data_IF_084175372601
#
_entry.id   IF_084175372601
#
_cell.length_a   1.000
_cell.length_b   1.000
_cell.length_c   1.000
_cell.angle_alpha   90.00
_cell.angle_beta   90.00
_cell.angle_gamma   90.00
#
_symmetry.space_group_name_H-M   'P 1'
#
loop_
_entity.id
_entity.type
_entity.pdbx_description
1 polymer ?
#
# COMPACT_ATOMS: atom_id res chain seq x y z
N UNK A 1 24.71 21.77 8.29
CA UNK A 1 23.52 20.51 7.84
C UNK A 1 22.73 20.51 8.82
N UNK A 2 21.36 20.67 8.72
CA UNK A 2 20.64 20.17 9.80
C UNK A 2 20.87 18.81 10.29
N UNK A 3 20.93 18.24 11.09
CA UNK A 3 20.95 17.29 11.50
C UNK A 3 19.76 16.51 11.17
N UNK A 4 19.70 15.23 10.84
CA UNK A 4 18.39 14.54 10.76
C UNK A 4 18.07 14.04 12.13
N UNK A 5 16.67 14.37 11.79
CA UNK A 5 16.12 13.70 13.46
C UNK A 5 14.62 12.76 13.11
N UNK A 6 15.24 11.50 13.44
CA UNK A 6 13.69 10.40 13.56
C UNK A 6 12.92 10.80 13.56
N UNK A 7 12.45 11.78 13.86
CA UNK A 7 11.20 11.79 14.24
C UNK A 7 10.43 12.56 12.93
N UNK A 8 11.12 13.04 12.02
CA UNK A 8 10.60 13.42 10.61
C UNK A 8 10.29 12.17 10.59
N UNK A 9 10.38 10.76 10.25
CA UNK A 9 9.40 9.71 9.90
C UNK A 9 8.55 8.97 10.34
N UNK A 10 7.60 9.91 12.20
CA UNK A 10 6.92 9.75 12.08
C UNK A 10 5.08 9.50 11.21
N UNK A 11 5.41 11.01 10.89
CA UNK A 11 4.38 11.32 9.97
C UNK A 11 4.57 10.18 9.15
N UNK A 12 5.57 9.83 8.54
CA UNK A 12 5.50 9.01 7.02
C UNK A 12 5.11 7.85 7.48
N UNK A 13 5.17 6.87 8.41
CA UNK A 13 4.64 5.76 8.69
C UNK A 13 3.48 5.38 9.44
N UNK A 14 2.65 6.89 10.28
CA UNK A 14 1.50 6.87 10.61
C UNK A 14 0.78 6.99 9.51
N UNK A 15 0.91 7.79 8.63
CA UNK A 15 0.44 8.00 6.97
C UNK A 15 0.01 6.62 6.25
N UNK A 16 1.66 5.82 6.30
CA UNK A 16 1.44 4.49 5.52
C UNK A 16 0.60 3.30 6.29
N UNK A 17 0.37 3.33 7.41
CA UNK A 17 0.06 2.54 8.64
C UNK A 17 -1.78 2.82 8.28
N UNK A 18 -1.80 3.84 8.26
CA UNK A 18 -3.28 4.79 7.68
C UNK A 18 -3.88 4.11 6.06
N UNK A 19 -2.82 4.42 5.79
CA UNK A 19 -3.38 3.54 4.24
C UNK A 19 -3.78 2.36 4.18
N UNK A 20 -2.76 1.23 4.64
CA UNK A 20 -2.53 0.28 4.62
C UNK A 20 -4.13 -0.30 5.36
N UNK A 21 -4.32 0.52 6.37
CA UNK A 21 -5.61 0.30 7.36
C UNK A 21 -6.96 0.39 5.92
N UNK A 22 -6.72 1.49 5.18
CA UNK A 22 -7.91 1.85 4.45
C UNK A 22 -7.71 0.61 3.34
N UNK A 23 -6.51 0.16 2.90
CA UNK A 23 -6.81 -0.67 1.94
C UNK A 23 -7.18 -2.24 1.92
N UNK A 24 -7.45 -2.66 3.63
CA UNK A 24 -7.86 -3.87 3.94
C UNK A 24 -8.95 -3.24 3.98
N UNK A 25 -9.70 -2.52 4.64
CA UNK A 25 -11.20 -1.58 4.53
C UNK A 25 -12.08 -1.68 3.31
N UNK A 26 -11.53 -1.02 2.51
CA UNK A 26 -11.72 -1.23 1.15
C UNK A 26 -11.94 -2.35 0.65
N UNK A 27 -11.07 -3.37 0.56
CA UNK A 27 -10.46 -4.44 0.09
C UNK A 27 -11.95 -5.45 0.51
N UNK A 28 -12.31 -5.30 2.10
CA UNK A 28 -13.35 -6.32 2.96
C UNK A 28 -14.48 -5.56 2.35
N UNK A 29 -15.27 -4.27 2.09
CA UNK A 29 -16.25 -3.84 1.34
C UNK A 29 -16.46 -4.47 0.45
N UNK A 30 -15.33 -4.33 -0.52
CA UNK A 30 -15.23 -4.99 -1.79
C UNK A 30 -16.02 -5.98 -2.30
N UNK A 31 -15.22 -7.38 -1.39
CA UNK A 31 -15.52 -8.60 -1.33
C UNK A 31 -16.87 -8.73 -0.81
N UNK A 32 -17.18 -7.86 0.05
CA UNK A 32 -18.72 -8.25 0.45
C UNK A 32 -19.59 -7.80 -0.43
N UNK A 33 -19.38 -6.56 -1.79
CA UNK A 33 -20.13 -6.10 -2.25
C UNK A 33 -20.37 -7.24 -3.55
N UNK A 34 -19.11 -7.73 -3.62
CA UNK A 34 -18.92 -8.96 -4.84
C UNK A 34 -20.17 -10.21 -4.05
N UNK A 35 -19.97 -10.48 -2.79
CA UNK A 35 -21.10 -11.66 -2.10
C UNK A 35 -22.24 -11.64 -2.36
N UNK A 36 -23.00 -10.06 -2.63
CA UNK A 36 -24.31 -9.78 -2.52
C UNK A 36 -24.53 -9.20 -3.77
N UNK A 37 -23.74 -9.34 -4.98
CA UNK A 37 -24.18 -9.68 -6.28
C UNK A 37 -24.73 -7.78 -6.75
N UNK A 38 -24.05 -7.00 -5.82
CA UNK A 38 -24.04 -5.31 -6.08
C UNK A 38 -23.47 -5.40 -7.51
N UNK A 39 -23.93 -4.64 -8.22
CA UNK A 39 -23.37 -3.97 -9.45
C UNK A 39 -22.22 -3.61 -9.23
N UNK A 40 -20.76 -4.41 -10.24
CA UNK A 40 -19.73 -4.14 -10.04
C UNK A 40 -19.35 -2.84 -11.63
N UNK A 41 -18.53 -1.76 -10.90
CA UNK A 41 -17.75 -1.25 -12.10
C UNK A 41 -16.10 -1.38 -11.36
N UNK A 42 -15.77 -0.86 -12.39
CA UNK A 42 -14.01 -0.31 -11.80
C UNK A 42 -14.01 0.67 -11.30
N UNK A 43 -15.04 1.30 -10.79
CA UNK A 43 -15.33 2.83 -9.77
C UNK A 43 -16.48 2.53 -8.85
N UNK A 44 -16.12 1.88 -8.15
CA UNK A 44 -17.22 2.13 -7.03
C UNK A 44 -16.62 2.64 -5.63
N UNK A 45 -17.70 2.79 -4.46
CA UNK A 45 -17.22 3.51 -3.54
C UNK A 45 -16.17 2.78 -2.52
N UNK A 46 -16.09 1.13 -2.59
CA UNK A 46 -15.06 0.39 -2.14
C UNK A 46 -13.61 0.49 -2.76
N UNK A 47 -13.80 0.50 -3.70
CA UNK A 47 -12.61 0.67 -4.69
C UNK A 47 -11.85 2.42 -4.23
N UNK A 48 -13.18 3.62 -4.40
CA UNK A 48 -12.27 4.40 -3.80
C UNK A 48 -11.87 4.67 -2.42
N UNK A 49 -12.57 3.65 -1.65
CA UNK A 49 -11.60 3.73 0.06
C UNK A 49 -10.11 2.80 0.17
N UNK A 50 -9.97 2.17 -0.84
CA UNK A 50 -8.95 0.86 -1.10
C UNK A 50 -7.93 1.81 -1.92
N UNK A 51 -8.46 2.59 -3.06
CA UNK A 51 -7.43 3.51 -3.69
C UNK A 51 -6.73 4.71 -3.18
N UNK A 52 -7.98 4.97 -2.38
CA UNK A 52 -7.07 6.32 -0.90
C UNK A 52 -6.11 5.18 -0.20
N UNK A 53 -6.10 4.45 0.03
CA UNK A 53 -5.17 3.32 1.07
C UNK A 53 -4.18 3.11 0.32
N UNK A 54 -4.23 2.95 -0.86
CA UNK A 54 -3.24 2.92 -2.10
C UNK A 54 -2.30 3.78 -2.46
N UNK A 55 -3.09 4.75 -2.59
CA UNK A 55 -2.16 6.12 -2.77
C UNK A 55 -1.73 6.95 -1.45
N UNK A 56 -2.28 6.74 -0.58
CA UNK A 56 -1.60 7.27 0.89
C UNK A 56 0.32 6.63 1.23
N UNK A 57 -0.22 4.97 1.04
CA UNK A 57 1.10 4.37 1.03
C UNK A 57 1.92 4.83 -0.07
N UNK A 58 1.66 4.39 -0.57
CA UNK A 58 2.35 5.53 -2.05
C UNK A 58 3.27 6.39 -1.96
N UNK A 59 2.29 7.58 -1.18
CA UNK A 59 2.80 9.16 -0.85
C UNK A 59 3.80 8.88 0.02
N UNK A 60 3.23 8.04 1.16
CA UNK A 60 4.42 7.95 2.63
C UNK A 60 5.79 6.83 1.55
N UNK A 61 5.56 6.01 0.80
CA UNK A 61 6.73 5.24 0.39
C UNK A 61 7.53 6.51 -0.47
N UNK A 62 7.13 7.53 -1.41
CA UNK A 62 7.70 8.18 -1.81
C UNK A 62 8.58 9.46 -1.06
N UNK A 63 8.02 9.91 0.15
CA UNK A 63 8.49 11.08 0.99
C UNK A 63 9.58 10.18 1.82
N UNK A 64 9.31 8.82 2.23
CA UNK A 64 10.40 8.11 2.89
C UNK A 64 11.71 7.69 2.17
N UNK A 65 11.42 7.19 1.02
CA UNK A 65 12.52 7.37 -0.39
C UNK A 65 12.85 8.82 -0.33
N UNK A 66 12.04 9.79 -0.22
CA UNK A 66 13.20 10.96 -0.51
C UNK A 66 13.97 11.32 1.22
N UNK A 67 13.62 11.14 2.12
CA UNK A 67 14.21 10.73 3.15
C UNK A 67 15.59 10.52 3.22
N UNK A 68 14.95 8.53 2.58
CA UNK A 68 16.25 8.09 3.02
C UNK A 68 17.50 8.38 1.78
N UNK A 69 17.03 8.55 0.69
CA UNK A 69 18.48 9.50 -0.09
C UNK A 69 19.18 10.19 0.69
N UNK A 70 18.06 11.07 1.36
CA UNK A 70 18.78 12.81 1.58
C UNK A 70 19.52 12.46 2.61
N UNK A 71 19.23 11.47 4.05
CA UNK A 71 19.58 11.67 5.52
C UNK A 71 20.01 9.89 5.71
N UNK A 72 19.56 8.93 4.98
CA UNK A 72 19.75 7.33 5.11
C UNK A 72 20.73 6.59 4.85
N UNK A 73 22.19 7.34 4.27
CA UNK A 73 23.06 7.19 4.28
C UNK A 73 24.31 6.71 5.23
N UNK A 74 23.69 7.61 6.60
CA UNK A 74 23.99 7.50 7.38
C UNK A 74 24.17 5.76 8.38
N UNK A 75 25.30 5.38 8.47
CA UNK A 75 25.01 3.80 9.32
C UNK A 75 23.74 4.09 10.72
N UNK A 76 24.29 4.80 11.18
CA UNK A 76 23.13 4.89 12.83
C UNK A 76 22.00 5.31 12.21
N UNK A 77 21.12 5.30 11.28
CA UNK A 77 19.67 5.33 10.60
C UNK A 77 19.22 4.61 9.96
N UNK A 78 20.20 4.23 9.03
CA UNK A 78 20.31 3.04 8.34
C UNK A 78 18.66 1.87 8.56
N UNK A 79 18.97 0.83 10.10
CA UNK A 79 17.87 0.31 10.17
C UNK A 79 16.38 0.80 10.33
N UNK A 80 16.27 2.64 10.25
CA UNK A 80 14.86 2.86 10.57
C UNK A 80 14.01 3.05 9.24
N UNK A 81 14.64 2.41 7.85
CA UNK A 81 14.33 2.32 6.41
C UNK A 81 14.13 1.20 6.09
N UNK A 82 14.54 0.13 7.24
CA UNK A 82 14.15 -1.39 6.49
C UNK A 82 12.58 -1.57 6.19
N UNK A 83 11.70 -1.16 7.53
CA UNK A 83 10.10 -1.39 7.16
C UNK A 83 9.95 -0.90 5.20
N UNK A 84 10.42 0.24 5.37
CA UNK A 84 9.94 1.20 4.34
C UNK A 84 10.80 0.27 2.81
N UNK A 85 12.01 -0.37 2.72
CA UNK A 85 11.90 -1.34 1.50
C UNK A 85 11.21 -2.27 1.48
N UNK A 86 10.45 -3.11 2.42
CA UNK A 86 9.24 -3.96 2.24
C UNK A 86 8.25 -3.52 1.86
N UNK A 87 8.00 -2.03 2.47
CA UNK A 87 6.50 -1.50 2.05
C UNK A 87 6.37 -0.67 0.47
N UNK A 88 7.64 -0.63 0.03
CA UNK A 88 7.92 -0.28 -1.69
C UNK A 88 7.58 -1.12 -2.14
N UNK A 89 8.34 -2.26 -1.72
CA UNK A 89 8.48 -3.92 -3.05
C UNK A 89 6.68 -3.74 -2.72
N UNK A 90 5.95 -3.79 -1.90
CA UNK A 90 4.51 -3.88 -1.83
C UNK A 90 3.78 -2.98 -2.59
N UNK A 91 4.04 -1.75 -2.96
CA UNK A 91 3.45 -0.69 -3.73
C UNK A 91 3.63 -0.74 -5.19
N UNK A 92 5.02 -1.45 -5.37
CA UNK A 92 5.24 -1.75 -7.05
C UNK A 92 4.38 -2.82 -7.06
N UNK A 93 4.16 -3.76 -6.73
CA UNK A 93 3.20 -5.02 -6.84
C UNK A 93 1.95 -4.33 -7.33
N UNK A 94 1.17 -3.51 -6.09
CA UNK A 94 0.02 -3.45 -6.45
C UNK A 94 0.18 -2.23 -7.68
N UNK A 95 0.76 -1.51 -8.27
CA UNK A 95 1.15 -0.64 -9.39
C UNK A 95 0.78 -1.57 -10.68
N UNK A 96 1.74 -3.17 -10.53
CA UNK A 96 1.70 -3.71 -11.34
C UNK A 96 0.35 -4.68 -11.57
N UNK A 97 -0.17 -4.61 -10.36
CA UNK A 97 -1.52 -5.61 -10.37
C UNK A 97 -2.84 -4.92 -11.13
N UNK A 98 -2.92 -3.11 -11.00
CA UNK A 98 -4.16 -2.22 -11.21
C UNK A 98 -4.27 -2.28 -12.83
N UNK A 99 -3.47 -2.38 -13.63
CA UNK A 99 -3.07 -2.75 -15.08
C UNK A 99 -3.74 -3.80 -15.49
N UNK A 100 -3.49 -5.25 -15.00
CA UNK A 100 -3.35 -6.44 -14.78
C UNK A 100 -4.98 -6.61 -14.58
N UNK A 101 -5.56 -5.91 -13.66
CA UNK A 101 -7.08 -6.17 -12.82
C UNK A 101 -7.85 -5.69 -13.64
N UNK A 102 -7.57 -4.29 -14.37
CA UNK A 102 -8.25 -3.39 -15.34
C UNK A 102 -8.43 -4.33 -16.59
N UNK A 103 -7.41 -5.08 -17.15
CA UNK A 103 -7.29 -5.84 -18.15
C UNK A 103 -8.32 -7.05 -18.25
N UNK A 104 -8.51 -7.77 -17.25
CA UNK A 104 -8.91 -9.17 -16.86
C UNK A 104 -10.38 -9.06 -17.05
N UNK A 105 -10.83 -8.16 -16.21
CA UNK A 105 -12.12 -7.60 -16.08
C UNK A 105 -12.98 -6.50 -17.31
N UNK A 106 -11.64 -6.12 -18.07
CA UNK A 106 -12.36 -6.01 -19.39
C UNK A 106 -12.52 -7.45 -20.60
N UNK A 107 -11.31 -8.05 -20.15
CA UNK A 107 -11.47 -9.25 -20.86
C UNK A 107 -12.46 -10.28 -20.51
N UNK A 108 -12.71 -11.27 -19.18
CA UNK A 108 -13.44 -11.62 -18.98
C UNK A 108 -14.56 -11.32 -18.12
N UNK A 109 -14.95 -10.19 -18.02
CA UNK A 109 -16.29 -9.36 -17.19
C UNK A 109 -15.85 -9.80 -15.41
N UNK A 110 -16.79 -9.84 -14.91
CA UNK A 110 -17.24 -9.96 -13.61
C UNK A 110 -16.42 -11.46 -12.99
N UNK A 111 -15.37 -10.89 -11.96
CA UNK A 111 -14.54 -12.54 -11.44
C UNK A 111 -15.43 -12.31 -10.18
N UNK A 112 -15.87 -13.82 -9.66
CA UNK A 112 -16.15 -13.78 -8.46
C UNK A 112 -15.14 -14.48 -7.79
N UNK A 113 -14.25 -14.69 -8.80
CA UNK A 113 -13.09 -15.20 -7.77
C UNK A 113 -11.93 -14.67 -7.08
N UNK A 114 -11.79 -14.00 -6.06
CA UNK A 114 -10.73 -13.38 -5.09
C UNK A 114 -9.21 -13.66 -5.28
N UNK A 115 -8.85 -14.86 -5.96
CA UNK A 115 -7.67 -15.57 -6.33
C UNK A 115 -7.45 -15.46 -7.46
N UNK A 116 -8.23 -14.71 -8.42
CA UNK A 116 -7.58 -14.20 -9.71
C UNK A 116 -5.31 -14.09 -9.87
N UNK A 117 -4.96 -13.89 -11.01
CA UNK A 117 -3.94 -13.32 -11.04
C UNK A 117 -3.57 -11.97 -10.38
N UNK A 118 -4.40 -11.41 -11.29
CA UNK A 118 -4.53 -9.40 -10.80
C UNK A 118 -4.65 -9.19 -9.26
N UNK A 119 -6.05 -10.11 -8.51
CA UNK A 119 -6.20 -9.82 -7.07
C UNK A 119 -5.00 -10.63 -6.48
N UNK A 120 -3.80 -11.39 -6.56
CA UNK A 120 -3.30 -12.36 -6.18
C UNK A 120 -2.03 -11.25 -5.96
N UNK A 121 -1.71 -10.61 -6.79
CA UNK A 121 -0.61 -10.03 -6.81
C UNK A 121 -0.98 -8.60 -6.44
N UNK A 122 -2.23 -7.97 -6.07
CA UNK A 122 -2.93 -6.78 -5.38
C UNK A 122 -2.63 -6.96 -3.44
N UNK A 123 -2.82 -8.40 -3.51
CA UNK A 123 -2.93 -8.99 -1.98
C UNK A 123 -1.51 -8.80 -1.52
N UNK A 124 -0.73 -9.79 -2.16
CA UNK A 124 0.91 -9.68 -1.57
C UNK A 124 1.30 -8.41 -1.65
N UNK A 125 0.58 -7.49 -2.51
CA UNK A 125 1.32 -5.94 -2.62
C UNK A 125 0.57 -5.16 -1.29
N UNK A 126 -0.64 -5.66 -1.17
CA UNK A 126 -0.94 -4.66 0.09
C UNK A 126 -0.23 -5.27 1.74
N UNK A 127 -0.41 -6.88 1.73
CA UNK A 127 0.50 -6.96 2.98
C UNK A 127 1.96 -6.84 3.17
N UNK A 128 2.38 -6.95 2.14
CA UNK A 128 3.79 -6.23 2.15
C UNK A 128 3.95 -4.28 2.54
N UNK A 129 2.89 -3.95 1.92
CA UNK A 129 2.75 -2.71 2.32
C UNK A 129 2.65 -2.07 3.94
N UNK A 130 1.66 -3.20 4.14
CA UNK A 130 0.50 -2.68 5.76
C UNK A 130 2.08 -3.08 6.39
N UNK A 131 3.12 -4.61 6.31
CA UNK A 131 3.74 -5.03 7.14
C UNK A 131 5.75 -4.07 7.37
N UNK A 132 5.29 -3.38 5.97
CA UNK A 132 6.70 -2.70 5.78
C UNK A 132 6.64 -1.28 6.43
N UNK A 133 5.39 -0.80 6.12
CA UNK A 133 5.44 0.66 7.05
C UNK A 133 4.84 0.01 8.87
N UNK A 134 4.17 -0.93 9.00
CA UNK A 134 3.81 -1.27 10.48
C UNK A 134 5.42 -1.29 10.96
N UNK A 135 6.19 -1.98 10.60
CA UNK A 135 7.66 -2.39 11.07
C UNK A 135 8.54 -1.06 10.52
N UNK A 136 8.18 -0.06 10.16
CA UNK A 136 8.77 1.27 9.93
C UNK A 136 8.29 1.93 11.47
N UNK A 137 7.38 2.06 11.71
CA UNK A 137 6.35 2.43 13.08
C UNK A 137 7.03 2.01 14.00
N UNK A 138 7.14 0.65 14.54
CA UNK A 138 7.64 -0.20 15.54
C UNK A 138 8.77 0.58 15.85
N UNK A 139 9.53 1.09 14.83
CA UNK A 139 10.85 0.98 15.42
C UNK A 139 11.67 2.15 15.69
N UNK A 140 10.17 3.33 15.51
CA UNK A 140 10.46 4.71 15.86
C UNK A 140 9.80 4.81 17.93
N UNK A 141 9.24 3.92 18.10
CA UNK A 141 8.86 3.36 19.54
C UNK A 141 10.26 3.14 20.22
#
# INVERSE_FOLDING_TARGET
MKSFSPQVLLPVYSIGVLGAFLQIAGAQWDISAHILGIVETFFTPAHAVLYTGIGLVALANLQGVRLRLAHGQNSRYASLFGGLRVAVVGTELQLVAAPIDLYWHTAYGFDPFLFTPAHSILIVGVVLGGIGMTLGAIRLL
#
